data_IF_547624773281
#
_entry.id   IF_547624773281
#
_cell.length_a   1.000
_cell.length_b   1.000
_cell.length_c   1.000
_cell.angle_alpha   90.00
_cell.angle_beta   90.00
_cell.angle_gamma   90.00
#
_symmetry.space_group_name_H-M   'P 1'
#
loop_
_entity.id
_entity.type
_entity.pdbx_description
1 polymer ?
#
# COMPACT_ATOMS: atom_id res chain seq x y z
N UNK A 1 -15.88 -19.76 -9.00
CA UNK A 1 -15.33 -19.14 -7.76
C UNK A 1 -14.98 -20.34 -6.62
N UNK A 2 -13.77 -20.39 -5.87
CA UNK A 2 -14.08 -21.60 -4.93
C UNK A 2 -15.18 -21.05 -4.13
N UNK A 3 -15.85 -22.05 -3.26
CA UNK A 3 -16.69 -21.75 -2.62
C UNK A 3 -16.54 -21.68 -0.96
N UNK A 4 -15.58 -21.44 -0.59
CA UNK A 4 -14.57 -20.95 0.11
C UNK A 4 -14.31 -19.30 0.21
N UNK A 5 -14.30 -18.65 -0.81
CA UNK A 5 -13.59 -17.59 -1.42
C UNK A 5 -14.27 -15.98 -0.37
N UNK A 6 -15.56 -16.10 0.05
CA UNK A 6 -15.68 -14.60 0.70
C UNK A 6 -15.13 -15.18 1.79
N UNK A 7 -15.43 -16.51 2.41
CA UNK A 7 -14.94 -16.79 3.93
C UNK A 7 -13.65 -16.65 4.19
N UNK A 8 -12.66 -16.92 3.21
CA UNK A 8 -11.46 -16.58 3.32
C UNK A 8 -11.02 -15.67 3.31
N UNK A 9 -11.51 -14.38 2.80
CA UNK A 9 -11.08 -13.22 2.68
C UNK A 9 -11.40 -12.04 3.74
N UNK A 10 -12.94 -12.58 4.26
CA UNK A 10 -13.29 -11.86 5.22
C UNK A 10 -12.55 -12.64 6.52
N UNK A 11 -12.14 -13.69 6.32
CA UNK A 11 -11.37 -14.04 7.65
C UNK A 11 -9.43 -13.20 7.81
N UNK A 12 -9.21 -13.03 6.55
CA UNK A 12 -8.04 -12.80 6.30
C UNK A 12 -8.04 -11.28 6.88
N UNK A 13 -8.75 -10.45 6.44
CA UNK A 13 -9.80 -9.23 6.99
C UNK A 13 -9.50 -8.97 8.12
N UNK A 14 -9.94 -10.11 9.02
CA UNK A 14 -10.80 -10.27 10.07
C UNK A 14 -9.10 -10.53 11.31
N UNK A 15 -8.16 -10.94 10.72
CA UNK A 15 -6.99 -11.20 10.97
C UNK A 15 -5.74 -10.21 11.02
N UNK A 16 -6.29 -9.35 10.04
CA UNK A 16 -5.48 -8.07 9.78
C UNK A 16 -5.92 -7.36 10.72
N UNK A 17 -7.34 -6.86 11.16
CA UNK A 17 -7.81 -5.82 12.02
C UNK A 17 -7.71 -6.36 13.62
N UNK A 18 -6.88 -7.18 13.68
CA UNK A 18 -6.06 -7.80 14.84
C UNK A 18 -4.80 -7.32 15.05
N UNK A 19 -3.95 -6.80 14.34
CA UNK A 19 -2.97 -6.40 13.87
C UNK A 19 -2.51 -5.10 14.15
N UNK A 20 -1.82 -4.16 15.46
CA UNK A 20 -1.87 -2.76 15.73
C UNK A 20 -1.24 -2.06 14.06
N UNK A 21 -1.54 -0.96 13.93
CA UNK A 21 -0.92 -0.32 12.62
C UNK A 21 0.65 0.08 13.05
N UNK A 22 0.49 0.20 13.86
CA UNK A 22 2.13 0.52 14.23
C UNK A 22 2.60 1.59 13.45
N UNK A 23 2.03 2.53 12.61
CA UNK A 23 2.61 3.14 11.78
C UNK A 23 3.65 4.09 11.96
N UNK A 24 4.77 4.05 11.44
CA UNK A 24 6.00 4.89 11.52
C UNK A 24 6.22 5.89 10.55
N UNK A 25 5.82 6.94 10.56
CA UNK A 25 6.52 8.09 9.94
C UNK A 25 8.11 8.52 10.09
N UNK A 26 8.88 8.55 8.68
CA UNK A 26 9.52 9.92 8.52
C UNK A 26 9.95 10.92 7.63
N UNK A 27 10.29 12.26 7.89
CA UNK A 27 10.31 13.30 7.09
C UNK A 27 10.99 13.17 6.09
N UNK A 28 10.92 13.46 5.13
CA UNK A 28 11.58 13.55 4.08
C UNK A 28 11.68 15.09 3.32
N UNK A 29 12.71 15.73 4.29
CA UNK A 29 13.03 17.04 4.20
C UNK A 29 13.03 17.47 2.33
N UNK A 30 14.01 16.62 1.76
CA UNK A 30 14.17 16.76 0.25
C UNK A 30 13.02 17.01 -0.45
N UNK A 31 12.06 16.62 -0.09
CA UNK A 31 10.62 16.41 -0.84
C UNK A 31 9.79 17.43 -0.29
N UNK A 32 9.68 17.94 0.57
CA UNK A 32 9.01 18.63 1.19
C UNK A 32 8.92 20.49 0.40
N UNK A 33 8.31 21.16 0.34
CA UNK A 33 7.98 22.82 -0.12
C UNK A 33 6.93 23.35 0.83
N UNK A 34 6.66 24.71 0.13
CA UNK A 34 5.54 25.31 0.67
C UNK A 34 4.29 25.05 1.25
N UNK A 35 3.98 24.19 0.29
CA UNK A 35 2.94 23.47 0.55
C UNK A 35 2.20 22.01 0.73
N UNK A 36 3.28 21.35 0.82
CA UNK A 36 3.34 19.73 1.27
C UNK A 36 4.51 19.06 2.19
N UNK A 37 3.60 18.78 2.68
CA UNK A 37 4.85 17.86 3.71
C UNK A 37 4.99 15.79 2.92
N UNK A 38 6.17 15.60 3.17
CA UNK A 38 6.10 14.39 2.48
C UNK A 38 7.16 13.44 3.47
N UNK A 39 6.62 12.33 4.17
CA UNK A 39 6.73 11.18 4.60
C UNK A 39 7.29 9.58 4.19
N UNK A 40 8.12 8.94 4.62
CA UNK A 40 8.45 7.24 4.67
C UNK A 40 7.88 6.93 5.41
N UNK A 41 6.45 6.26 5.04
CA UNK A 41 5.47 5.59 5.85
C UNK A 41 5.83 3.95 5.59
N UNK A 42 5.91 3.10 7.23
CA UNK A 42 5.86 2.28 7.33
C UNK A 42 4.86 1.42 8.35
N UNK A 43 3.82 0.66 8.01
CA UNK A 43 2.76 -0.11 8.80
C UNK A 43 2.98 -1.09 8.88
N UNK A 44 2.53 -1.74 9.90
CA UNK A 44 2.30 -3.10 10.14
C UNK A 44 1.13 -4.13 9.69
N UNK A 45 1.81 -5.25 9.12
CA UNK A 45 0.57 -6.14 8.64
C UNK A 45 0.57 -7.17 8.65
N UNK A 46 0.07 -8.04 8.25
CA UNK A 46 -0.31 -9.85 9.02
C UNK A 46 1.40 -10.38 9.09
N UNK A 47 1.35 -11.45 10.02
CA UNK A 47 2.44 -12.09 9.84
C UNK A 47 2.73 -12.72 8.77
N UNK A 48 4.14 -13.45 8.71
CA UNK A 48 4.35 -14.39 7.20
C UNK A 48 4.98 -15.89 8.37
N UNK A 49 4.54 -16.90 7.84
CA UNK A 49 5.17 -17.84 8.04
C UNK A 49 6.52 -18.58 8.51
N UNK A 50 7.03 -18.46 9.49
CA UNK A 50 8.86 -18.40 9.27
C UNK A 50 9.70 -17.40 9.55
N UNK A 51 8.87 -16.28 9.60
CA UNK A 51 9.10 -14.94 9.74
C UNK A 51 8.78 -14.05 11.60
N UNK A 52 10.15 -13.91 12.02
CA UNK A 52 9.75 -13.72 13.40
C UNK A 52 8.73 -12.13 13.53
N UNK A 53 7.42 -12.34 13.51
CA UNK A 53 6.76 -10.86 13.81
C UNK A 53 6.15 -10.42 12.98
N UNK A 54 5.86 -9.59 12.71
CA UNK A 54 4.68 -9.13 11.80
C UNK A 54 5.29 -8.42 10.75
N UNK A 55 4.84 -8.93 9.28
CA UNK A 55 5.56 -8.51 8.37
C UNK A 55 4.90 -6.35 8.13
N UNK A 56 5.88 -6.00 7.31
CA UNK A 56 5.98 -4.23 7.05
C UNK A 56 5.27 -4.71 5.81
N UNK A 57 4.83 -2.94 5.68
CA UNK A 57 4.27 -2.47 4.74
C UNK A 57 4.56 -0.97 4.07
N UNK A 58 5.40 -0.32 2.81
CA UNK A 58 6.04 0.73 3.02
C UNK A 58 5.77 1.44 2.05
N UNK A 59 5.25 2.62 2.09
CA UNK A 59 4.91 3.84 1.37
C UNK A 59 5.53 5.11 1.40
N UNK A 60 5.47 5.95 0.05
CA UNK A 60 5.52 7.60 0.39
C UNK A 60 4.04 8.61 0.50
N UNK A 61 3.91 8.79 1.73
CA UNK A 61 2.74 9.44 1.70
C UNK A 61 3.24 11.43 2.04
N UNK A 62 2.66 11.51 1.18
CA UNK A 62 2.26 13.12 0.40
C UNK A 62 1.63 13.89 0.99
N UNK A 63 1.35 14.83 1.90
CA UNK A 63 0.21 15.77 2.59
C UNK A 63 -0.01 17.11 2.53
N UNK A 64 -1.36 17.47 2.21
CA UNK A 64 -1.37 19.06 2.32
C UNK A 64 -0.98 20.29 3.03
N UNK A 65 0.32 20.48 3.38
CA UNK A 65 0.32 21.60 4.44
C UNK A 65 -0.36 22.37 5.41
N UNK A 66 -1.50 22.85 4.34
CA UNK A 66 -2.88 24.00 4.76
C UNK A 66 -3.96 22.83 5.24
N UNK A 67 -4.31 23.65 6.69
CA UNK A 67 -5.33 22.95 7.53
C UNK A 67 -6.65 23.18 6.76
N UNK A 68 -6.98 21.63 6.89
CA UNK A 68 -8.14 21.26 5.89
C UNK A 68 -8.49 19.66 6.38
N UNK A 69 -10.27 19.32 5.31
CA UNK A 69 -9.90 18.40 4.89
C UNK A 69 -9.86 17.66 3.60
N UNK A 70 -9.49 16.78 3.06
CA UNK A 70 -8.67 16.66 2.10
C UNK A 70 -9.11 14.75 0.87
N UNK A 71 -9.86 14.81 0.22
CA UNK A 71 -9.29 13.61 -0.21
C UNK A 71 -8.34 13.05 -0.54
N UNK A 72 -8.23 11.28 -0.34
CA UNK A 72 -7.15 10.85 -0.32
C UNK A 72 -7.24 9.61 -1.83
N UNK A 73 -5.56 9.78 -2.38
CA UNK A 73 -5.53 8.78 -3.39
C UNK A 73 -4.68 7.79 -2.97
N UNK A 74 -5.35 6.31 -2.86
CA UNK A 74 -4.20 5.52 -2.78
C UNK A 74 -3.10 4.92 -4.17
N UNK A 75 -2.08 4.98 -4.32
CA UNK A 75 -1.52 4.59 -5.71
C UNK A 75 -0.57 3.25 -4.99
N UNK A 76 -1.04 2.50 -6.36
CA UNK A 76 -0.67 0.80 -6.04
C UNK A 76 0.41 0.74 -7.23
N UNK A 77 0.91 -0.20 -7.38
CA UNK A 77 2.12 -0.07 -8.26
C UNK A 77 2.04 -1.08 -9.16
N UNK A 78 2.50 -1.10 -10.29
CA UNK A 78 2.59 -1.46 -11.24
C UNK A 78 4.06 -2.95 -11.30
N UNK A 79 4.22 -3.64 -12.28
CA UNK A 79 5.13 -5.01 -11.68
C UNK A 79 6.67 -4.62 -11.73
N UNK A 80 7.12 -4.71 -10.92
CA UNK A 80 8.81 -4.26 -10.11
C UNK A 80 9.03 -4.00 -9.40
N UNK A 81 10.53 -4.20 -8.80
CA UNK A 81 11.13 -4.07 -7.10
C UNK A 81 11.80 -2.71 -7.66
N UNK A 82 12.04 -1.77 -7.10
CA UNK A 82 12.25 -0.48 -7.33
C UNK A 82 11.78 0.65 -6.28
N UNK A 83 12.32 1.42 -6.19
CA UNK A 83 11.99 3.20 -5.41
C UNK A 83 10.77 3.91 -5.98
N UNK A 84 10.15 4.65 -5.36
CA UNK A 84 8.68 4.99 -5.57
C UNK A 84 9.18 6.81 -5.08
N UNK A 85 8.65 7.61 -5.51
CA UNK A 85 8.49 9.43 -5.45
C UNK A 85 7.45 9.22 -4.85
N UNK A 86 7.57 10.61 -4.46
CA UNK A 86 6.16 11.36 -4.20
C UNK A 86 5.12 11.49 -5.30
N UNK A 87 3.66 11.50 -4.82
CA UNK A 87 2.78 12.04 -6.15
C UNK A 87 2.59 13.53 -5.92
N UNK A 88 2.18 14.37 -6.78
CA UNK A 88 2.42 15.51 -6.77
C UNK A 88 0.82 16.43 -6.74
N UNK A 89 -0.08 15.27 -7.13
CA UNK A 89 -1.39 15.75 -6.70
C UNK A 89 -1.21 16.14 -5.40
N UNK A 90 -0.84 15.71 -4.11
CA UNK A 90 -0.47 16.50 -2.94
C UNK A 90 -1.08 17.90 -2.93
N UNK A 91 -0.30 19.01 -3.96
CA UNK A 91 -0.03 20.11 -3.97
C UNK A 91 -1.62 20.23 -4.57
N UNK A 92 -2.42 19.57 -5.17
CA UNK A 92 -3.91 20.15 -5.88
C UNK A 92 -4.47 20.08 -4.40
N UNK A 93 -4.39 19.21 -3.51
CA UNK A 93 -5.38 19.34 -2.37
C UNK A 93 -5.71 18.16 -1.84
N UNK A 94 -5.06 16.63 -2.33
CA UNK A 94 -5.48 15.41 -2.04
C UNK A 94 -3.98 14.97 -0.83
N UNK A 95 -4.39 14.27 -0.48
CA UNK A 95 -3.80 13.30 0.82
C UNK A 95 -3.15 11.95 -0.49
N UNK A 96 -1.59 11.80 -0.46
CA UNK A 96 -1.47 10.94 -1.56
C UNK A 96 -0.71 9.95 -1.25
N UNK A 97 -0.88 8.69 -1.03
CA UNK A 97 -0.06 7.65 -0.25
C UNK A 97 -0.14 6.71 -1.66
N UNK A 98 1.55 6.54 -2.01
CA UNK A 98 2.10 5.43 -2.75
C UNK A 98 2.79 4.25 -2.13
N UNK A 99 2.47 3.09 -2.52
CA UNK A 99 2.93 1.83 -1.76
C UNK A 99 4.07 1.27 -2.32
N UNK A 100 4.83 0.57 -1.73
CA UNK A 100 5.38 -0.35 -2.29
C UNK A 100 4.96 -1.85 -1.56
N UNK A 101 4.98 -2.74 -2.71
CA UNK A 101 4.03 -4.32 -2.29
C UNK A 101 5.36 -5.28 -1.68
N UNK A 102 6.56 -5.34 -1.88
CA UNK A 102 7.30 -5.82 -1.31
C UNK A 102 7.77 -6.22 0.24
N UNK A 103 7.16 -5.34 0.98
CA UNK A 103 7.87 -5.63 2.45
C UNK A 103 9.13 -4.86 2.81
N UNK A 104 9.51 -3.95 2.13
CA UNK A 104 10.66 -3.42 1.77
C UNK A 104 10.29 -1.80 2.10
N UNK A 105 11.26 -0.98 2.47
CA UNK A 105 11.44 0.26 2.22
C UNK A 105 11.91 0.83 1.01
N UNK A 106 10.68 1.85 0.47
CA UNK A 106 10.59 2.66 -0.75
C UNK A 106 11.29 3.34 -1.55
N UNK A 107 12.41 4.06 -0.59
CA UNK A 107 13.57 5.10 -0.68
C UNK A 107 14.81 4.86 -0.52
N UNK A 108 15.22 3.92 -0.73
CA UNK A 108 16.72 3.36 -0.89
C UNK A 108 17.35 3.64 -2.26
N UNK A 109 18.61 3.13 -2.37
CA UNK A 109 19.07 3.40 -3.74
C UNK A 109 18.37 2.49 -4.33
N UNK A 110 18.77 2.75 -5.99
CA UNK A 110 18.00 1.89 -6.79
C UNK A 110 19.04 0.49 -7.01
N UNK A 111 20.41 0.45 -7.10
CA UNK A 111 20.73 -1.04 -6.85
C UNK A 111 20.47 -1.76 -5.78
N UNK A 112 20.23 -1.30 -4.64
CA UNK A 112 19.38 -2.09 -3.30
C UNK A 112 18.12 -2.89 -4.45
N UNK A 113 17.28 -2.35 -5.08
CA UNK A 113 16.45 -2.95 -5.56
C UNK A 113 16.32 -4.11 -6.62
N UNK A 114 17.76 -3.46 -7.29
CA UNK A 114 18.38 -4.47 -8.28
C UNK A 114 18.98 -5.70 -7.79
N UNK A 115 19.78 -5.73 -6.65
CA UNK A 115 20.20 -6.69 -5.96
C UNK A 115 19.12 -7.44 -5.29
N UNK A 116 17.75 -7.11 -4.93
CA UNK A 116 17.02 -7.59 -4.29
C UNK A 116 16.29 -8.23 -5.37
N UNK A 117 15.61 -8.19 -6.23
CA UNK A 117 14.97 -8.06 -6.98
C UNK A 117 15.99 -9.62 -8.49
N UNK A 118 17.22 -9.86 -8.44
CA UNK A 118 18.24 -10.63 -9.17
C UNK A 118 17.77 -11.32 -7.62
N UNK A 119 18.17 -11.54 -6.35
CA UNK A 119 18.42 -12.09 -5.02
C UNK A 119 17.16 -13.52 -4.73
N UNK A 120 15.92 -12.60 -5.29
CA UNK A 120 14.83 -13.44 -4.64
C UNK A 120 13.65 -12.82 -5.09
N UNK A 121 13.17 -11.40 -5.52
CA UNK A 121 11.98 -11.35 -6.01
C UNK A 121 11.97 -11.25 -7.58
N UNK A 122 12.64 -11.88 -8.29
CA UNK A 122 12.53 -11.79 -9.94
C UNK A 122 11.07 -12.35 -9.87
N UNK A 123 10.37 -13.73 -9.26
CA UNK A 123 9.35 -14.31 -9.97
C UNK A 123 8.27 -14.33 -9.01
N UNK A 124 8.45 -12.96 -8.10
CA UNK A 124 7.30 -12.85 -6.89
C UNK A 124 6.22 -13.48 -6.79
N UNK A 125 5.95 -12.90 -8.11
CA UNK A 125 4.28 -13.42 -8.42
C UNK A 125 4.22 -14.89 -8.83
N UNK A 126 4.80 -15.84 -8.73
CA UNK A 126 4.82 -17.11 -8.73
C UNK A 126 5.01 -17.99 -7.14
N UNK A 127 5.17 -17.07 -6.38
CA UNK A 127 5.71 -18.06 -4.76
C UNK A 127 4.26 -17.87 -4.25
N UNK A 128 4.75 -19.08 -3.87
CA UNK A 128 3.35 -20.15 -3.19
C UNK A 128 1.89 -19.63 -3.66
N UNK A 129 1.94 -20.16 -5.32
CA UNK A 129 0.63 -20.38 -6.20
C UNK A 129 0.02 -21.26 -5.66
N UNK A 130 0.56 -22.75 -5.25
CA UNK A 130 0.06 -23.69 -4.87
C UNK A 130 -0.92 -23.67 -3.48
N UNK A 131 -0.46 -22.70 -2.74
CA UNK A 131 -0.95 -22.49 -1.06
C UNK A 131 -1.43 -20.90 -0.78
N UNK A 132 -3.06 -20.72 -0.80
CA UNK A 132 -4.15 -19.65 -1.06
C UNK A 132 -3.88 -19.10 0.13
N UNK A 133 -2.87 -19.35 1.41
CA UNK A 133 -2.56 -18.83 2.73
C UNK A 133 -1.31 -18.39 2.92
N UNK A 134 -0.20 -18.80 1.93
CA UNK A 134 1.21 -18.20 1.57
C UNK A 134 1.10 -17.79 0.67
N UNK A 135 0.30 -17.61 0.10
CA UNK A 135 0.23 -17.07 -1.93
C UNK A 135 1.11 -15.65 -1.44
N UNK A 136 1.61 -15.02 -1.90
CA UNK A 136 2.95 -13.82 -2.04
C UNK A 136 1.43 -12.29 -2.18
N UNK A 137 0.44 -12.59 -3.04
CA UNK A 137 -0.25 -11.41 -3.34
C UNK A 137 -1.13 -11.24 -2.36
N UNK A 138 -1.52 -12.76 -1.15
CA UNK A 138 -2.71 -12.51 0.12
C UNK A 138 -2.20 -11.61 0.89
N UNK A 139 -0.45 -11.14 1.34
CA UNK A 139 0.07 -10.16 2.11
C UNK A 139 0.10 -8.89 1.15
N UNK A 140 0.42 -8.62 0.10
CA UNK A 140 -0.05 -7.49 -0.61
C UNK A 140 -1.19 -6.88 -0.58
N UNK A 141 -2.65 -7.69 -1.24
CA UNK A 141 -3.91 -7.12 -0.83
C UNK A 141 -3.94 -6.84 0.47
N UNK A 142 -3.94 -7.49 0.95
CA UNK A 142 -3.90 -7.10 3.10
C UNK A 142 -2.66 -5.45 3.28
N UNK A 143 -1.78 -5.34 2.53
CA UNK A 143 -1.37 -4.48 3.01
C UNK A 143 -1.68 -3.34 2.17
N UNK A 144 -2.59 -3.44 0.93
CA UNK A 144 -3.13 -2.24 0.68
C UNK A 144 -4.84 -1.63 1.56
N UNK A 145 -4.88 -2.81 2.00
CA UNK A 145 -5.95 -2.92 2.98
C UNK A 145 -5.56 -1.98 4.34
N UNK A 146 -4.41 -1.99 4.35
CA UNK A 146 -3.75 -1.83 6.12
C UNK A 146 -3.19 0.17 5.55
N UNK A 147 -3.03 0.24 4.01
CA UNK A 147 -2.82 1.95 3.80
C UNK A 147 -4.41 2.56 3.81
N UNK A 148 -5.04 2.01 3.34
CA UNK A 148 -6.38 2.24 3.73
C UNK A 148 -6.71 2.57 5.20
N UNK A 149 -7.04 1.57 5.97
CA UNK A 149 -6.68 1.92 7.33
C UNK A 149 -6.02 3.40 8.02
N UNK A 150 -4.57 2.99 7.55
CA UNK A 150 -4.05 4.19 7.82
C UNK A 150 -4.50 5.42 7.36
N UNK A 151 -5.06 5.50 6.34
CA UNK A 151 -5.60 6.93 5.61
C UNK A 151 -7.05 7.52 6.24
N UNK A 152 -7.87 6.64 6.58
CA UNK A 152 -9.18 7.00 7.44
C UNK A 152 -8.57 6.64 8.89
N UNK A 153 -7.62 7.00 9.88
CA UNK A 153 -7.02 7.06 10.76
C UNK A 153 -6.30 8.91 10.76
N UNK A 154 -6.06 9.24 9.13
CA UNK A 154 -5.52 10.54 9.05
C UNK A 154 -6.99 11.69 9.53
N UNK A 155 -6.41 12.57 10.36
CA UNK A 155 -7.58 13.82 10.56
C UNK A 155 -7.72 15.05 9.47
N UNK A 156 -6.53 14.73 9.16
CA UNK A 156 -6.82 15.40 7.87
C UNK A 156 -7.43 14.77 6.39
N UNK A 157 -8.08 13.48 6.24
CA UNK A 157 -8.66 12.82 5.73
C UNK A 157 -10.41 13.43 5.91
N UNK A 158 -10.94 13.25 4.59
CA UNK A 158 -12.46 13.86 4.79
C UNK A 158 -13.33 12.81 5.02
N UNK A 159 -12.70 11.64 5.19
CA UNK A 159 -13.66 10.29 5.95
C UNK A 159 -14.82 9.99 4.74
N UNK A 160 -14.94 10.28 3.28
CA UNK A 160 -15.14 9.89 2.62
C UNK A 160 -14.85 9.44 0.87
N UNK A 161 -14.04 10.61 0.68
CA UNK A 161 -13.45 10.54 -0.93
C UNK A 161 -12.01 9.39 -0.95
N UNK A 162 -12.47 8.64 -1.33
CA UNK A 162 -11.22 7.74 -0.89
C UNK A 162 -11.13 7.08 -2.59
N UNK A 163 -9.96 7.39 -3.48
CA UNK A 163 -9.78 7.18 -4.86
C UNK A 163 -8.57 5.99 -4.68
N UNK A 164 -8.35 4.94 -5.55
CA UNK A 164 -7.52 4.25 -5.59
C UNK A 164 -7.07 3.77 -7.05
N UNK A 165 -5.75 3.86 -7.64
CA UNK A 165 -5.32 3.93 -9.06
C UNK A 165 -4.05 3.00 -9.25
N UNK A 166 -4.00 2.98 -10.38
CA UNK A 166 -2.52 1.63 -10.77
C UNK A 166 -2.52 1.51 -12.56
N UNK A 167 -1.68 0.96 -13.15
CA UNK A 167 -1.19 0.62 -14.15
C UNK A 167 -0.77 -0.88 -13.89
N UNK A 168 -0.91 -1.73 -15.26
CA UNK A 168 -0.45 -2.93 -15.27
C UNK A 168 -1.28 -3.87 -14.18
N UNK A 169 -0.01 -4.89 -13.53
CA UNK A 169 -0.41 -4.77 -12.25
C UNK A 169 -1.20 -3.96 -11.02
N UNK A 170 -1.12 -2.71 -11.38
CA UNK A 170 -1.37 -1.95 -10.09
C UNK A 170 -2.82 -1.67 -10.41
N UNK A 171 -2.94 -2.13 -12.26
CA UNK A 171 -4.70 -1.63 -12.13
C UNK A 171 -5.44 -3.42 -11.70
N UNK A 172 -4.89 -4.05 -11.71
CA UNK A 172 -5.18 -5.39 -11.10
C UNK A 172 -5.25 -5.43 -9.32
N UNK A 173 -4.31 -4.98 -9.31
CA UNK A 173 -4.00 -4.53 -7.35
C UNK A 173 -5.37 -3.79 -6.98
N UNK A 174 -5.58 -2.23 -8.05
CA UNK A 174 -6.46 -1.64 -7.57
C UNK A 174 -8.02 -1.80 -8.10
N UNK A 175 -8.69 -3.10 -8.76
CA UNK A 175 -9.58 -3.95 -9.05
C UNK A 175 -9.84 -4.54 -7.41
N UNK A 176 -8.93 -5.88 -7.53
CA UNK A 176 -8.91 -6.21 -6.00
C UNK A 176 -9.52 -5.94 -4.90
N UNK A 177 -7.93 -4.61 -4.99
CA UNK A 177 -8.52 -4.03 -3.35
C UNK A 177 -9.80 -3.32 -3.43
N UNK A 178 -10.53 -2.17 -3.95
CA UNK A 178 -11.34 -2.28 -4.23
C UNK A 178 -12.61 -3.05 -4.07
N UNK A 179 -12.53 -4.73 -4.70
CA UNK A 179 -13.86 -5.51 -4.26
C UNK A 179 -13.33 -5.90 -3.04
N UNK A 180 -12.35 -5.49 -2.10
CA UNK A 180 -11.96 -6.41 -0.89
C UNK A 180 -12.66 -5.57 0.31
N UNK A 181 -12.23 -3.90 -0.39
CA UNK A 181 -12.63 -2.64 0.97
C UNK A 181 -13.98 -2.21 0.29
N UNK A 182 -14.83 -1.77 0.51
CA UNK A 182 -16.13 -0.86 0.13
C UNK A 182 -16.13 0.50 0.57
N UNK A 183 -14.47 0.85 1.42
CA UNK A 183 -14.10 2.13 1.67
C UNK A 183 -13.95 3.29 0.54
N UNK A 184 -13.26 2.28 -0.33
CA UNK A 184 -12.83 2.99 -2.01
C UNK A 184 -13.86 3.21 -2.70
N UNK A 185 -13.91 4.40 -3.31
CA UNK A 185 -15.37 5.08 -3.47
C UNK A 185 -14.78 5.28 -5.40
N UNK A 186 -13.53 5.12 -5.67
CA UNK A 186 -13.30 5.79 -6.92
C UNK A 186 -11.78 4.99 -7.14
N UNK A 187 -12.07 4.34 -8.53
CA UNK A 187 -11.18 3.48 -9.11
C UNK A 187 -10.81 3.66 -10.56
N UNK A 188 -9.29 3.46 -10.96
CA UNK A 188 -8.72 4.24 -11.51
C UNK A 188 -7.85 3.12 -12.03
N UNK A 189 -7.90 2.15 -12.75
CA UNK A 189 -7.94 1.32 -13.19
C UNK A 189 -7.00 1.38 -15.07
N UNK A 190 -5.57 0.93 -15.24
CA UNK A 190 -5.40 1.54 -16.85
C UNK A 190 -4.44 0.68 -17.14
N UNK A 191 -3.89 0.19 -18.18
CA UNK A 191 -2.64 -0.79 -19.12
C UNK A 191 -2.14 0.00 -19.69
#
# INVERSE_FOLDING_TARGET
MPDDFDMFWDNAKKELSKVPLDAKLTLMPEYCDADINVYHINLQNIKIDGWPGYSRFYGILSVPKKTGKYPALLNVPGAGVRPYSPDGRAKEGFICLTVGIHGIPVNMEEKVYTDIHASGLAKYWMMHLDDKDLYYYKRVYLGCVRAIDYIYSMPEFDGQNLGINGGSQGGALSIIVAGLDTRVKYLAAFY
#
